data_IF_997425674219
#
_entry.id   IF_997425674219
#
_cell.length_a   1.000
_cell.length_b   1.000
_cell.length_c   1.000
_cell.angle_alpha   90.00
_cell.angle_beta   90.00
_cell.angle_gamma   90.00
#
_symmetry.space_group_name_H-M   'P 1'
#
loop_
_entity.id
_entity.type
_entity.pdbx_description
1 polymer ?
#
# COMPACT_ATOMS: atom_id res chain seq x y z
N UNK A 1 25.29 -30.75 -4.47
CA UNK A 1 24.97 -30.00 -5.63
C UNK A 1 25.76 -29.10 -5.46
N UNK A 2 26.89 -28.78 -6.81
CA UNK A 2 27.31 -27.78 -6.48
C UNK A 2 26.91 -27.04 -7.24
N UNK A 3 26.77 -25.63 -6.71
CA UNK A 3 26.28 -24.22 -7.07
C UNK A 3 26.91 -23.59 -7.98
N UNK A 4 26.68 -23.52 -9.11
CA UNK A 4 27.69 -22.60 -10.05
C UNK A 4 27.70 -20.58 -10.24
N UNK A 5 28.81 -20.51 -10.51
CA UNK A 5 29.32 -19.11 -9.99
C UNK A 5 28.21 -17.72 -10.19
N UNK A 6 27.05 -18.05 -10.92
CA UNK A 6 25.78 -17.02 -11.43
C UNK A 6 24.77 -17.16 -10.16
N UNK A 7 24.91 -18.84 -9.57
CA UNK A 7 23.96 -19.26 -8.49
C UNK A 7 24.25 -18.25 -6.89
N UNK A 8 25.67 -18.16 -6.55
CA UNK A 8 26.30 -17.60 -5.92
C UNK A 8 26.44 -15.69 -6.05
N UNK A 9 26.40 -15.81 -7.44
CA UNK A 9 26.61 -14.08 -7.06
C UNK A 9 25.30 -13.76 -6.93
N UNK A 10 23.97 -13.96 -7.62
CA UNK A 10 22.76 -13.96 -7.23
C UNK A 10 22.53 -13.69 -5.99
N UNK A 11 23.17 -14.80 -5.25
CA UNK A 11 23.29 -14.70 -3.96
C UNK A 11 23.87 -14.02 -2.56
N UNK A 12 24.74 -13.33 -3.45
CA UNK A 12 26.36 -12.60 -2.27
C UNK A 12 25.50 -11.75 -1.84
N UNK A 13 24.14 -10.72 -2.66
CA UNK A 13 24.07 -9.84 -1.75
C UNK A 13 22.92 -9.92 -0.66
N UNK A 14 22.10 -11.43 -0.66
CA UNK A 14 21.32 -11.52 0.69
C UNK A 14 22.25 -12.23 1.42
N UNK A 15 23.63 -12.70 0.87
CA UNK A 15 24.43 -13.50 2.37
C UNK A 15 25.28 -12.19 2.56
N UNK A 16 25.85 -11.50 2.55
CA UNK A 16 26.43 -10.05 3.15
C UNK A 16 25.43 -9.21 3.98
N UNK A 17 24.43 -9.49 3.51
CA UNK A 17 23.01 -8.81 4.07
C UNK A 17 22.37 -9.39 5.32
N UNK A 18 22.95 -10.79 5.39
CA UNK A 18 22.74 -11.55 6.74
C UNK A 18 21.12 -12.19 5.96
N UNK A 19 20.38 -12.43 5.29
CA UNK A 19 18.92 -12.68 4.70
C UNK A 19 19.19 -14.14 3.84
N UNK A 20 20.24 -14.56 4.08
CA UNK A 20 20.27 -15.95 3.45
C UNK A 20 20.36 -17.05 4.72
N UNK A 21 19.27 -18.38 4.25
CA UNK A 21 19.20 -18.93 5.34
C UNK A 21 20.52 -20.15 5.57
N UNK A 22 20.78 -20.52 6.73
CA UNK A 22 21.77 -21.10 7.01
C UNK A 22 22.72 -21.94 6.39
N UNK A 23 21.24 -22.89 5.76
CA UNK A 23 21.66 -24.10 4.93
C UNK A 23 22.49 -23.55 3.67
N UNK A 24 21.81 -22.10 3.02
CA UNK A 24 22.64 -21.75 1.61
C UNK A 24 24.02 -21.29 1.94
N UNK A 25 24.07 -20.56 3.27
CA UNK A 25 25.29 -19.75 4.07
C UNK A 25 26.27 -20.51 3.33
N UNK A 26 26.51 -21.91 4.31
CA UNK A 26 27.36 -22.85 4.13
C UNK A 26 27.76 -23.47 2.39
N UNK A 27 26.82 -23.48 1.68
CA UNK A 27 27.12 -23.72 -0.03
C UNK A 27 27.74 -22.62 -0.49
N UNK A 28 27.49 -21.23 0.08
CA UNK A 28 27.80 -19.91 -1.03
C UNK A 28 29.35 -19.78 -0.32
N UNK A 29 29.41 -19.56 1.26
CA UNK A 29 30.90 -20.33 1.61
C UNK A 29 31.56 -21.73 1.32
N UNK A 30 31.35 -22.39 0.83
CA UNK A 30 32.28 -23.48 -0.09
C UNK A 30 32.71 -23.33 -1.10
N UNK A 31 31.62 -22.38 -1.60
CA UNK A 31 32.32 -21.62 -3.13
C UNK A 31 33.25 -20.38 -2.85
N UNK A 32 33.09 -19.65 -1.99
CA UNK A 32 33.79 -18.90 -2.07
C UNK A 32 35.47 -19.48 -1.59
N UNK A 33 35.41 -20.77 -0.56
CA UNK A 33 36.64 -21.02 -0.90
C UNK A 33 37.26 -20.92 -1.52
N UNK A 34 36.58 -21.49 -3.18
CA UNK A 34 36.95 -22.04 -3.95
C UNK A 34 37.37 -21.44 -5.38
N UNK A 35 36.26 -19.84 -5.29
CA UNK A 35 36.10 -19.41 -6.15
C UNK A 35 36.53 -17.75 -6.01
N UNK A 36 38.38 -17.25 -6.84
CA UNK A 36 38.47 -16.10 -6.17
C UNK A 36 37.60 -14.74 -7.20
N UNK A 37 36.97 -15.46 -7.86
CA UNK A 37 36.13 -14.39 -8.89
C UNK A 37 34.82 -13.87 -7.74
N UNK A 38 34.30 -14.93 -7.39
CA UNK A 38 33.30 -14.67 -6.58
C UNK A 38 33.71 -13.53 -5.17
N UNK A 39 35.13 -14.41 -4.42
CA UNK A 39 35.22 -13.94 -3.32
C UNK A 39 35.53 -12.39 -3.67
N UNK A 40 36.18 -11.83 -4.88
CA UNK A 40 36.55 -10.42 -5.05
C UNK A 40 34.88 -9.42 -4.87
N UNK A 41 34.12 -10.27 -5.84
CA UNK A 41 32.48 -9.57 -5.49
C UNK A 41 32.01 -9.58 -4.48
N UNK A 42 32.31 -10.85 -3.59
CA UNK A 42 31.84 -10.21 -2.39
C UNK A 42 32.44 -9.61 -1.62
N UNK A 43 34.01 -9.02 -1.48
CA UNK A 43 34.56 -7.56 -0.87
C UNK A 43 34.38 -6.30 -0.93
N UNK A 44 33.85 -6.50 -2.96
CA UNK A 44 33.14 -5.39 -3.69
C UNK A 44 31.87 -5.14 -2.66
N UNK A 45 31.13 -6.10 -2.64
CA UNK A 45 29.52 -5.49 -2.15
C UNK A 45 29.77 -5.55 -0.13
N UNK A 46 30.44 -6.18 -0.05
CA UNK A 46 30.67 -5.78 1.96
C UNK A 46 31.51 -4.58 2.04
N UNK A 47 32.27 -4.18 1.11
CA UNK A 47 32.08 -2.47 0.93
C UNK A 47 30.89 -1.64 1.14
N UNK A 48 29.89 -1.65 0.31
CA UNK A 48 29.16 -0.89 -0.46
C UNK A 48 28.14 -0.97 0.84
N UNK A 49 27.50 -2.19 1.46
CA UNK A 49 26.71 -3.01 2.86
C UNK A 49 26.95 -2.17 3.84
N UNK A 50 29.03 -1.85 4.17
CA UNK A 50 28.90 -1.19 5.24
C UNK A 50 28.56 0.27 5.36
N UNK A 51 27.86 0.93 3.94
CA UNK A 51 27.45 2.16 4.63
C UNK A 51 25.77 1.85 4.77
N UNK A 52 25.28 0.72 4.66
CA UNK A 52 23.85 0.45 5.09
C UNK A 52 23.48 0.92 5.91
N UNK A 53 24.62 0.13 7.45
CA UNK A 53 24.61 0.13 8.53
C UNK A 53 24.63 1.65 9.33
N UNK A 54 24.72 2.76 8.30
CA UNK A 54 25.04 4.34 8.48
C UNK A 54 23.21 4.67 8.32
N UNK A 55 22.59 4.35 7.97
CA UNK A 55 21.26 4.74 7.59
C UNK A 55 20.61 4.14 9.25
N UNK A 56 19.72 5.22 9.79
CA UNK A 56 19.10 5.22 10.99
C UNK A 56 18.00 4.91 10.53
N UNK A 57 16.32 4.36 11.46
CA UNK A 57 15.39 4.35 11.38
C UNK A 57 14.67 5.52 11.10
N UNK A 58 14.74 6.60 11.73
CA UNK A 58 14.52 7.81 11.25
C UNK A 58 14.48 8.13 9.87
N UNK A 59 15.70 8.27 9.34
CA UNK A 59 16.30 8.01 7.88
C UNK A 59 15.45 7.26 6.68
N UNK A 60 14.65 5.93 7.15
CA UNK A 60 14.10 5.63 6.26
C UNK A 60 12.67 5.45 6.75
N UNK A 61 12.31 6.28 8.00
CA UNK A 61 11.02 6.59 7.87
C UNK A 61 10.82 7.89 7.37
N UNK A 62 11.38 9.02 7.33
CA UNK A 62 12.10 10.19 6.39
C UNK A 62 11.44 9.57 5.05
N UNK A 63 12.17 8.78 4.45
CA UNK A 63 11.94 8.69 3.21
C UNK A 63 10.82 7.29 2.66
N UNK A 64 10.44 6.79 3.42
CA UNK A 64 9.39 6.05 3.38
C UNK A 64 7.99 6.57 3.13
N UNK A 65 8.09 7.83 4.21
CA UNK A 65 6.67 8.94 4.21
C UNK A 65 6.87 9.74 2.55
N UNK A 66 5.33 9.46 1.56
CA UNK A 66 5.57 10.49 0.54
C UNK A 66 5.02 11.56 1.27
N UNK A 67 6.09 12.96 0.12
CA UNK A 67 5.70 14.02 0.27
C UNK A 67 4.70 14.17 1.01
N UNK A 68 4.10 14.91 1.98
CA UNK A 68 2.38 15.30 2.14
C UNK A 68 1.78 16.16 1.28
N UNK A 69 2.61 16.82 0.68
CA UNK A 69 2.27 17.84 -0.48
C UNK A 69 1.63 17.01 -1.96
N UNK A 70 2.34 15.55 -2.11
CA UNK A 70 1.79 14.76 -2.73
C UNK A 70 0.95 13.80 -2.51
N UNK A 71 0.71 13.35 -1.45
CA UNK A 71 -0.74 12.84 -0.77
C UNK A 71 -1.96 14.19 -0.63
N UNK A 72 -1.80 15.07 0.43
CA UNK A 72 -2.96 15.90 -0.34
C UNK A 72 -3.20 16.24 -1.26
N UNK A 73 -2.16 16.66 -2.63
CA UNK A 73 -2.83 16.60 -4.01
C UNK A 73 -3.62 15.15 -4.56
N UNK A 74 -3.26 14.67 -3.98
CA UNK A 74 -4.04 13.02 -4.55
C UNK A 74 -5.28 13.11 -3.89
N UNK A 75 -5.53 13.50 -2.41
CA UNK A 75 -6.40 13.69 -1.66
C UNK A 75 -7.68 14.81 -2.03
N UNK A 76 -6.74 15.52 -2.54
CA UNK A 76 -7.73 16.60 -3.14
C UNK A 76 -8.43 16.94 -4.16
N UNK A 77 -7.94 15.68 -5.11
CA UNK A 77 -8.06 15.75 -6.50
C UNK A 77 -9.76 15.07 -6.38
N UNK A 78 -9.17 13.81 -5.50
CA UNK A 78 -10.43 13.20 -5.47
C UNK A 78 -11.54 13.25 -4.82
N UNK A 79 -11.12 14.44 -3.43
CA UNK A 79 -12.20 15.26 -2.89
C UNK A 79 -12.98 16.28 -3.68
N UNK A 80 -11.76 17.02 -4.87
CA UNK A 80 -12.70 17.73 -5.87
C UNK A 80 -13.91 17.36 -6.59
N UNK A 81 -13.14 16.28 -7.50
CA UNK A 81 -13.97 14.90 -8.07
C UNK A 81 -15.62 14.79 -7.28
N UNK A 82 -15.57 15.00 -6.07
CA UNK A 82 -16.58 14.20 -5.26
C UNK A 82 -17.44 15.50 -4.96
N UNK A 83 -17.01 16.68 -4.73
CA UNK A 83 -17.44 17.84 -4.59
C UNK A 83 -18.23 17.97 -5.82
N UNK A 84 -17.59 18.17 -7.12
CA UNK A 84 -18.28 18.64 -8.23
C UNK A 84 -19.65 17.26 -8.70
N UNK A 85 -19.35 16.28 -8.69
CA UNK A 85 -20.37 15.08 -9.11
C UNK A 85 -21.27 15.81 -7.90
N UNK A 86 -21.50 15.77 -6.74
CA UNK A 86 -22.08 16.16 -6.44
C UNK A 86 -23.26 17.45 -6.51
N UNK A 87 -22.23 18.44 -6.48
CA UNK A 87 -23.12 19.52 -7.34
C UNK A 87 -23.46 19.85 -8.45
N UNK A 88 -23.13 18.61 -9.60
CA UNK A 88 -24.11 18.39 -10.53
C UNK A 88 -25.01 17.88 -10.67
N UNK A 89 -25.10 16.89 -9.40
CA UNK A 89 -26.29 15.72 -9.47
C UNK A 89 -27.52 17.27 -8.73
N UNK A 90 -27.05 17.86 -7.45
CA UNK A 90 -28.06 19.23 -7.07
C UNK A 90 -28.78 20.13 -8.09
N UNK A 91 -27.44 20.08 -9.37
CA UNK A 91 -28.25 21.03 -10.40
C UNK A 91 -29.55 20.27 -11.36
N UNK A 92 -29.12 18.94 -11.48
CA UNK A 92 -29.72 18.48 -12.41
C UNK A 92 -31.35 18.15 -11.52
N UNK A 93 -30.99 17.40 -10.53
CA UNK A 93 -32.32 17.60 -9.73
C UNK A 93 -33.17 19.02 -9.63
N UNK A 94 -32.73 20.06 -9.85
CA UNK A 94 -33.13 21.05 -9.56
C UNK A 94 -33.90 21.64 -11.08
N UNK A 95 -33.37 21.88 -11.73
CA UNK A 95 -33.72 21.09 -13.08
C UNK A 95 -34.76 20.63 -13.36
N UNK A 96 -34.75 19.41 -12.99
CA UNK A 96 -36.32 18.18 -12.90
C UNK A 96 -37.39 19.13 -12.19
N UNK A 97 -36.84 19.81 -10.63
CA UNK A 97 -37.96 20.18 -9.91
C UNK A 97 -39.05 21.70 -10.75
N UNK A 98 -37.96 21.91 -11.13
CA UNK A 98 -38.48 23.43 -11.87
C UNK A 98 -39.14 23.13 -13.14
N UNK A 99 -38.64 22.17 -14.30
CA UNK A 99 -39.49 21.63 -15.06
C UNK A 99 -40.73 21.14 -15.37
N UNK A 100 -40.87 20.07 -13.67
CA UNK A 100 -42.45 19.67 -13.30
C UNK A 100 -42.92 20.77 -12.86
N UNK A 101 -42.24 21.79 -12.07
CA UNK A 101 -43.14 22.30 -11.23
C UNK A 101 -44.09 23.74 -12.29
N UNK A 102 -42.87 24.03 -13.35
CA UNK A 102 -43.62 24.90 -14.05
C UNK A 102 -44.07 24.64 -15.41
N UNK A 103 -44.09 23.28 -15.36
CA UNK A 103 -45.15 22.50 -17.04
C UNK A 103 -46.59 22.79 -15.57
N UNK A 104 -46.74 22.76 -14.20
CA UNK A 104 -48.04 22.38 -13.80
C UNK A 104 -48.47 23.63 -13.46
N UNK A 105 -47.22 24.88 -13.49
CA UNK A 105 -47.79 26.30 -13.11
C UNK A 105 -48.14 26.42 -14.25
N UNK A 106 -47.77 26.62 -15.68
CA UNK A 106 -48.53 27.02 -16.65
C UNK A 106 -49.27 26.18 -17.04
N UNK A 107 -49.77 24.92 -16.55
CA UNK A 107 -51.00 24.73 -16.92
C UNK A 107 -52.52 25.40 -16.34
N UNK A 108 -51.98 26.14 -15.64
CA UNK A 108 -53.22 27.21 -14.24
C UNK A 108 -53.27 28.24 -14.69
N UNK A 109 -52.51 28.72 -15.93
CA UNK A 109 -52.34 30.13 -16.86
C UNK A 109 -53.02 29.97 -18.29
N UNK A 110 -54.40 29.72 -18.36
CA UNK A 110 -55.38 30.05 -19.09
C UNK A 110 -54.05 30.87 -20.58
N UNK A 111 -53.70 31.08 -21.75
CA UNK A 111 -53.24 31.82 -22.44
C UNK A 111 -54.27 32.16 -22.97
N UNK A 112 -54.80 33.26 -22.91
CA UNK A 112 -55.95 33.93 -23.83
C UNK A 112 -55.34 33.96 -25.51
N UNK A 113 -56.28 33.65 -26.15
CA UNK A 113 -55.66 33.84 -27.90
C UNK A 113 -55.33 34.39 -28.49
N UNK A 114 -54.25 34.76 -29.17
CA UNK A 114 -53.95 35.75 -30.57
C UNK A 114 -53.10 34.81 -31.21
N UNK A 115 -54.31 34.67 -32.67
CA UNK A 115 -53.21 33.69 -34.12
C UNK A 115 -52.68 35.24 -34.63
N UNK A 116 -51.55 34.67 -35.01
CA UNK A 116 -51.28 35.30 -36.52
C UNK A 116 -49.83 34.48 -36.47
N UNK A 117 -49.60 33.61 -37.43
CA UNK A 117 -49.83 33.29 -38.81
C UNK A 117 -48.33 34.07 -39.34
N UNK A 118 -47.64 32.85 -40.44
CA UNK A 118 -47.10 33.21 -41.45
C UNK A 118 -45.23 33.29 -41.05
N UNK A 119 -44.50 32.58 -41.63
CA UNK A 119 -44.29 32.02 -42.43
C UNK A 119 -42.74 31.34 -42.77
N UNK A 120 -42.63 30.08 -43.48
CA UNK A 120 -41.07 29.92 -43.92
C UNK A 120 -40.78 30.36 -45.64
N UNK A 121 -39.68 30.88 -45.97
CA UNK A 121 -38.75 29.74 -46.29
C UNK A 121 -37.26 29.66 -46.55
N UNK A 122 -37.05 28.46 -46.69
CA UNK A 122 -35.13 28.26 -46.49
C UNK A 122 -34.85 28.60 -48.22
N UNK A 123 -34.07 29.31 -49.07
CA UNK A 123 -32.81 28.50 -48.88
C UNK A 123 -31.29 28.89 -48.99
N UNK A 124 -30.18 27.99 -49.31
CA UNK A 124 -29.13 28.21 -50.59
C UNK A 124 -27.72 28.31 -49.72
N UNK A 125 -26.69 27.61 -49.35
CA UNK A 125 -25.66 27.54 -50.12
C UNK A 125 -24.41 28.85 -50.10
N UNK A 126 -23.02 28.02 -50.31
CA UNK A 126 -22.11 28.33 -50.58
C UNK A 126 -20.88 29.37 -50.01
N UNK A 127 -19.58 29.52 -50.08
CA UNK A 127 -18.43 28.61 -49.97
C UNK A 127 -17.26 29.02 -49.42
N UNK A 128 -16.21 28.29 -48.73
CA UNK A 128 -15.02 28.00 -48.99
C UNK A 128 -14.16 28.76 -47.86
N UNK A 129 -13.26 28.78 -47.80
CA UNK A 129 -11.88 29.72 -46.86
C UNK A 129 -10.86 28.72 -46.30
N UNK A 130 -9.73 28.16 -47.19
CA UNK A 130 -8.37 28.01 -47.32
C UNK A 130 -7.64 27.77 -45.77
N UNK A 131 -6.89 26.56 -45.61
CA UNK A 131 -5.95 25.88 -44.82
C UNK A 131 -4.62 27.00 -44.70
N UNK A 132 -4.39 26.92 -43.62
CA UNK A 132 -2.74 27.25 -42.96
C UNK A 132 -2.72 26.95 -41.79
N UNK A 133 -1.41 26.57 -40.84
CA UNK A 133 0.00 25.95 -41.88
C UNK A 133 0.79 25.26 -40.64
N UNK A 134 1.38 23.90 -40.62
CA UNK A 134 2.31 23.82 -39.78
C UNK A 134 3.60 24.50 -39.85
N UNK A 135 4.55 24.98 -38.90
CA UNK A 135 5.89 25.51 -39.05
C UNK A 135 6.24 25.36 -37.87
N UNK A 136 7.40 24.26 -37.25
CA UNK A 136 8.12 24.35 -36.88
C UNK A 136 9.18 25.00 -37.03
N UNK A 137 10.36 25.81 -36.09
CA UNK A 137 11.79 25.39 -36.30
C UNK A 137 12.53 25.26 -35.07
N UNK A 138 13.79 24.39 -35.18
CA UNK A 138 14.49 24.46 -34.56
C UNK A 138 15.45 24.33 -33.63
N UNK A 139 16.48 23.45 -33.18
CA UNK A 139 17.50 23.06 -32.05
C UNK A 139 18.21 24.90 -32.26
N UNK A 140 18.35 24.56 -30.38
CA UNK A 140 19.92 25.21 -30.52
C UNK A 140 20.81 23.67 -28.65
N UNK A 141 22.06 23.84 -29.19
CA UNK A 141 22.93 23.23 -28.53
C UNK A 141 23.19 23.69 -27.13
N UNK A 142 23.37 23.10 -26.42
CA UNK A 142 24.85 22.86 -25.80
C UNK A 142 24.94 24.10 -24.10
N UNK A 143 25.20 23.77 -23.08
CA UNK A 143 26.14 24.35 -22.25
C UNK A 143 26.02 24.14 -20.90
N UNK A 144 27.04 23.14 -20.35
CA UNK A 144 27.43 23.35 -18.92
C UNK A 144 26.55 23.55 -17.91
N UNK A 145 26.27 22.85 -17.02
CA UNK A 145 26.18 22.86 -15.38
C UNK A 145 27.61 22.75 -14.57
N UNK A 146 28.65 23.36 -13.83
CA UNK A 146 29.06 23.28 -13.33
C UNK A 146 28.92 23.48 -11.87
N UNK A 147 29.58 22.79 -11.02
CA UNK A 147 29.27 22.58 -9.88
C UNK A 147 29.23 23.75 -8.93
N UNK A 148 28.29 23.57 -8.23
CA UNK A 148 28.65 24.52 -6.57
C UNK A 148 27.85 24.46 -5.81
N UNK A 149 27.97 23.42 -4.37
CA UNK A 149 27.55 23.46 -3.59
C UNK A 149 27.99 23.28 -2.24
N UNK A 150 27.84 24.24 -1.26
CA UNK A 150 27.43 24.68 0.01
C UNK A 150 26.49 25.56 0.67
N UNK A 151 26.38 25.62 1.95
CA UNK A 151 25.75 24.53 2.90
C UNK A 151 24.63 25.82 3.47
N UNK A 152 23.44 25.04 3.79
CA UNK A 152 22.75 25.61 5.04
C UNK A 152 22.14 24.82 6.04
N UNK A 153 22.45 24.54 6.96
CA UNK A 153 22.15 23.57 8.31
C UNK A 153 20.67 23.72 9.12
N UNK A 154 19.54 23.23 9.47
CA UNK A 154 19.29 23.38 9.69
C UNK A 154 19.25 23.12 12.02
N UNK A 155 18.87 24.41 12.09
CA UNK A 155 18.26 24.31 14.09
C UNK A 155 17.31 23.43 14.10
N UNK A 156 17.59 22.71 15.30
CA UNK A 156 16.50 21.48 15.80
C UNK A 156 15.21 22.05 16.26
N UNK A 157 14.21 21.66 16.21
CA UNK A 157 13.02 21.82 17.03
C UNK A 157 12.59 20.84 17.76
N UNK A 158 12.67 20.36 19.03
CA UNK A 158 12.35 19.20 19.48
C UNK A 158 11.26 19.80 20.24
N UNK A 159 10.36 18.96 19.68
CA UNK A 159 8.53 19.33 20.43
C UNK A 159 8.55 17.90 20.17
N UNK A 160 8.45 16.75 20.29
CA UNK A 160 7.93 15.31 20.73
C UNK A 160 6.62 15.17 21.37
N UNK A 161 5.15 15.07 20.47
CA UNK A 161 3.99 14.39 21.40
C UNK A 161 4.09 13.47 21.59
N UNK A 162 4.13 12.83 22.72
CA UNK A 162 3.59 11.48 23.50
C UNK A 162 2.84 11.16 22.72
N UNK A 163 2.28 9.96 21.92
CA UNK A 163 0.99 9.49 21.75
C UNK A 163 0.54 8.30 22.70
N UNK A 164 -0.40 8.20 23.41
CA UNK A 164 -1.03 7.82 24.20
C UNK A 164 -1.28 5.74 24.32
N UNK A 165 -1.30 4.68 25.03
CA UNK A 165 -1.45 3.60 24.78
C UNK A 165 -2.65 2.68 24.12
N UNK A 166 -1.99 2.60 22.90
CA UNK A 166 -3.17 1.60 21.91
C UNK A 166 -4.02 0.47 23.24
N UNK A 167 -5.57 0.68 23.14
CA UNK A 167 -5.82 -0.16 23.58
C UNK A 167 -5.52 -1.88 22.66
N UNK A 168 -5.02 -3.20 23.67
CA UNK A 168 -4.67 -4.02 23.57
C UNK A 168 -4.96 -5.62 24.42
N UNK A 169 -5.36 -6.39 23.62
CA UNK A 169 -5.65 -7.61 23.97
C UNK A 169 -4.89 -9.08 23.69
N UNK A 170 -4.53 -9.85 24.43
CA UNK A 170 -4.03 -10.59 24.26
C UNK A 170 -5.02 -12.27 24.80
N UNK A 171 -4.76 -12.90 23.78
CA UNK A 171 -5.43 -14.39 23.86
C UNK A 171 -4.93 -15.70 23.25
N UNK A 172 -4.95 -16.53 23.82
CA UNK A 172 -4.15 -18.12 24.18
C UNK A 172 -5.08 -19.15 23.98
N UNK A 173 -4.65 -19.84 22.92
CA UNK A 173 -5.18 -21.24 22.95
C UNK A 173 -4.20 -22.38 21.85
N UNK A 174 -4.67 -23.62 22.39
CA UNK A 174 -4.30 -24.55 21.60
C UNK A 174 -4.74 -25.89 21.33
N UNK A 175 -3.97 -26.38 20.55
CA UNK A 175 -4.97 -27.91 20.03
C UNK A 175 -3.70 -29.14 19.50
N UNK A 176 -4.09 -29.48 20.12
CA UNK A 176 -2.69 -30.74 20.29
C UNK A 176 -1.20 -30.58 20.68
N UNK A 177 -0.25 -30.33 20.08
CA UNK A 177 1.10 -29.84 20.23
C UNK A 177 1.05 -28.57 20.08
N UNK A 178 0.45 -27.57 18.90
CA UNK A 178 0.73 -26.31 18.65
C UNK A 178 -0.17 -25.29 19.89
N UNK A 179 0.32 -24.22 20.02
CA UNK A 179 -0.27 -23.41 20.84
C UNK A 179 0.36 -21.61 19.84
N UNK A 180 -1.26 -21.04 20.47
CA UNK A 180 -1.00 -19.95 20.06
C UNK A 180 -1.32 -18.82 20.35
N UNK A 181 -0.94 -18.05 20.79
CA UNK A 181 -0.78 -16.35 21.36
C UNK A 181 -0.86 -15.27 20.00
N UNK A 182 -2.16 -14.75 20.56
CA UNK A 182 -2.77 -13.78 19.90
C UNK A 182 -3.07 -12.28 20.33
N UNK A 183 -2.21 -11.49 20.36
CA UNK A 183 -2.14 -10.06 20.68
C UNK A 183 -2.91 -8.99 19.87
N UNK A 184 -4.00 -8.71 20.01
CA UNK A 184 -4.69 -7.77 18.99
C UNK A 184 -4.41 -6.10 19.75
N UNK A 185 -4.27 -5.32 18.98
CA UNK A 185 -3.96 -4.29 19.07
C UNK A 185 -5.17 -3.01 18.16
N UNK A 186 -5.30 -2.22 18.64
CA UNK A 186 -6.11 -1.22 17.93
C UNK A 186 -5.54 -0.38 17.22
N UNK A 187 -5.87 -0.26 16.07
CA UNK A 187 -4.78 0.85 15.84
C UNK A 187 -5.95 2.33 15.01
N UNK A 188 -5.16 2.99 13.66
CA UNK A 188 -6.28 4.01 13.12
C UNK A 188 -7.00 3.57 12.20
N UNK A 189 -7.92 2.77 12.37
CA UNK A 189 -8.80 2.30 11.63
C UNK A 189 -8.38 0.56 11.15
N UNK A 190 -7.54 0.33 11.64
CA UNK A 190 -7.17 -1.09 11.33
C UNK A 190 -7.08 -1.93 13.01
N UNK A 191 -7.10 -2.99 13.01
CA UNK A 191 -6.70 -3.86 14.12
C UNK A 191 -5.16 -4.93 13.39
N UNK A 192 -4.42 -4.40 14.48
CA UNK A 192 -3.19 -4.66 14.16
C UNK A 192 -2.96 -6.16 15.04
N UNK A 193 -2.57 -7.45 14.90
CA UNK A 193 -2.62 -9.19 15.06
C UNK A 193 -1.41 -9.27 14.82
N UNK A 194 -0.81 -9.43 16.50
CA UNK A 194 0.41 -10.27 16.83
C UNK A 194 0.61 -11.49 17.44
N UNK A 195 0.84 -12.57 16.01
CA UNK A 195 0.43 -14.31 17.35
C UNK A 195 2.14 -14.43 16.91
N UNK A 196 1.71 -15.33 18.51
CA UNK A 196 3.09 -16.00 18.37
C UNK A 196 3.00 -17.68 18.37
N UNK A 197 3.53 -18.89 17.91
CA UNK A 197 3.25 -19.95 17.82
C UNK A 197 4.36 -20.98 18.18
N UNK A 198 4.10 -21.54 18.74
CA UNK A 198 4.88 -22.84 19.42
C UNK A 198 4.64 -24.39 19.15
N UNK A 199 5.56 -25.22 18.74
CA UNK A 199 4.82 -26.58 18.38
C UNK A 199 4.46 -26.91 17.25
N UNK A 200 4.76 -25.65 16.18
CA UNK A 200 3.96 -26.15 14.34
C UNK A 200 5.48 -26.67 14.66
N UNK A 201 5.09 -27.61 12.93
CA UNK A 201 6.52 -27.94 12.31
C UNK A 201 6.80 -26.76 11.33
N UNK A 202 8.62 -27.13 11.60
CA UNK A 202 9.34 -25.83 10.87
C UNK A 202 8.90 -26.13 9.24
N UNK A 203 9.13 -24.93 8.62
CA UNK A 203 9.00 -25.21 6.83
C UNK A 203 7.05 -24.93 6.55
N UNK A 204 6.36 -25.55 7.44
CA UNK A 204 4.92 -25.32 7.19
C UNK A 204 4.66 -23.95 7.04
N UNK A 205 3.85 -23.90 5.92
CA UNK A 205 3.26 -22.26 5.05
C UNK A 205 1.80 -22.45 6.23
N UNK A 206 1.41 -21.61 6.90
CA UNK A 206 0.08 -20.88 7.60
C UNK A 206 -0.14 -19.47 7.48
N UNK A 207 -1.62 -19.37 7.72
CA UNK A 207 -2.43 -18.10 7.48
C UNK A 207 -3.11 -17.83 8.87
N UNK A 208 -3.65 -16.60 9.00
CA UNK A 208 -4.74 -16.29 9.92
C UNK A 208 -5.19 -15.36 9.33
N UNK A 209 -6.70 -16.29 9.59
CA UNK A 209 -8.11 -15.43 9.28
C UNK A 209 -8.73 -15.17 10.86
N UNK A 210 -9.17 -13.85 10.72
CA UNK A 210 -9.73 -13.15 11.23
C UNK A 210 -11.61 -13.32 11.08
N UNK A 211 -12.30 -13.67 12.23
CA UNK A 211 -13.48 -13.98 12.08
C UNK A 211 -14.18 -13.32 13.15
N UNK A 212 -15.38 -12.09 11.90
CA UNK A 212 -15.68 -10.78 12.72
C UNK A 212 -16.97 -11.80 13.52
N UNK A 213 -17.68 -11.22 14.42
CA UNK A 213 -18.60 -11.95 15.08
C UNK A 213 -20.12 -11.65 14.10
N UNK A 214 -19.91 -10.78 13.11
CA UNK A 214 -21.02 -11.02 11.83
C UNK A 214 -20.61 -12.24 10.58
N UNK A 215 -19.60 -13.29 11.51
CA UNK A 215 -19.15 -14.39 10.63
C UNK A 215 -18.49 -14.03 9.47
N UNK A 216 -18.36 -12.85 8.87
CA UNK A 216 -17.27 -12.51 8.47
C UNK A 216 -15.76 -13.02 8.54
N UNK A 217 -14.89 -13.46 7.09
CA UNK A 217 -14.04 -13.71 7.60
C UNK A 217 -12.61 -13.16 6.51
N UNK A 218 -11.73 -12.20 7.37
CA UNK A 218 -10.71 -12.02 6.84
C UNK A 218 -9.23 -12.40 6.90
N UNK A 219 -8.78 -12.60 5.95
CA UNK A 219 -7.04 -12.57 5.98
C UNK A 219 -6.01 -12.03 6.87
N UNK A 220 -5.85 -11.65 7.69
CA UNK A 220 -4.66 -11.10 8.20
C UNK A 220 -3.02 -10.96 8.08
N UNK A 221 -2.63 -12.46 7.25
CA UNK A 221 -1.79 -12.52 7.14
C UNK A 221 -1.15 -14.13 6.16
N UNK A 222 -0.33 -14.41 5.98
CA UNK A 222 0.52 -15.42 5.52
C UNK A 222 1.89 -15.52 6.19
N UNK A 223 2.21 -16.31 6.58
CA UNK A 223 3.37 -16.72 7.12
C UNK A 223 4.24 -18.15 6.68
N UNK A 224 5.28 -18.44 6.89
CA UNK A 224 5.95 -20.02 6.87
C UNK A 224 6.71 -20.11 8.59
N UNK A 225 6.55 -21.07 8.94
CA UNK A 225 6.86 -21.85 10.20
C UNK A 225 8.42 -21.71 10.17
N UNK A 226 9.98 -20.49 10.34
CA UNK A 226 10.78 -20.81 10.10
C UNK A 226 11.69 -21.06 11.36
N UNK A 227 12.92 -21.52 11.54
CA UNK A 227 13.63 -21.55 12.83
C UNK A 227 13.89 -20.23 13.73
N UNK A 228 13.93 -19.12 13.06
CA UNK A 228 14.14 -17.94 13.86
C UNK A 228 13.06 -17.49 14.66
N UNK A 229 11.67 -18.00 14.00
CA UNK A 229 10.26 -17.87 14.34
C UNK A 229 10.13 -18.42 15.75
N UNK A 230 10.47 -19.81 15.76
CA UNK A 230 10.66 -20.65 16.36
C UNK A 230 11.54 -20.50 17.86
N UNK A 231 12.41 -20.54 17.69
CA UNK A 231 13.60 -20.69 18.50
C UNK A 231 13.63 -19.12 19.19
N UNK A 232 13.12 -17.94 18.55
CA UNK A 232 13.17 -16.71 19.72
C UNK A 232 11.72 -16.68 19.97
N UNK A 233 10.77 -16.90 19.38
CA UNK A 233 8.84 -16.73 20.03
C UNK A 233 8.80 -15.57 19.02
N UNK A 234 9.29 -15.20 17.59
CA UNK A 234 9.18 -14.38 16.79
C UNK A 234 7.87 -13.99 16.51
N UNK A 235 7.19 -12.71 16.73
CA UNK A 235 5.69 -12.54 16.67
C UNK A 235 5.30 -12.54 15.24
N UNK A 236 4.64 -12.88 14.55
CA UNK A 236 3.90 -13.06 13.19
C UNK A 236 3.32 -11.64 13.20
N UNK A 237 3.38 -11.07 12.52
CA UNK A 237 2.56 -9.69 12.45
C UNK A 237 1.48 -9.66 11.10
N UNK A 238 0.75 -9.19 11.37
CA UNK A 238 -0.57 -9.07 10.70
C UNK A 238 -1.49 -8.09 10.77
N UNK A 239 -2.61 -7.50 10.12
CA UNK A 239 -3.19 -6.56 9.98
C UNK A 239 -4.61 -6.88 9.41
N UNK A 240 -5.85 -6.28 10.05
CA UNK A 240 -7.29 -6.66 9.33
C UNK A 240 -8.13 -4.80 9.69
N UNK A 241 -8.79 -5.18 8.39
CA UNK A 241 -9.65 -4.03 8.80
C UNK A 241 -11.18 -4.73 9.34
N UNK A 242 -11.11 -5.62 10.19
CA UNK A 242 -12.42 -5.95 11.01
C UNK A 242 -11.72 -5.20 12.38
N UNK A 243 -12.59 -4.35 12.80
CA UNK A 243 -12.79 -3.58 13.67
C UNK A 243 -12.30 -4.10 15.13
N UNK A 244 -11.29 -3.62 16.08
CA UNK A 244 -11.15 -4.42 17.24
C UNK A 244 -12.26 -5.13 18.23
N UNK A 245 -13.41 -4.22 18.58
CA UNK A 245 -14.55 -4.88 19.04
C UNK A 245 -15.55 -5.60 18.52
N UNK A 246 -15.42 -5.91 16.95
CA UNK A 246 -16.11 -6.80 16.43
C UNK A 246 -15.18 -8.41 16.09
N UNK A 247 -14.29 -8.58 16.57
CA UNK A 247 -13.47 -9.50 16.29
C UNK A 247 -13.87 -10.82 17.39
N UNK A 248 -14.26 -12.05 16.81
CA UNK A 248 -15.01 -13.16 17.87
C UNK A 248 -13.82 -14.01 17.46
N UNK A 249 -13.34 -14.78 16.92
CA UNK A 249 -12.51 -15.46 16.79
C UNK A 249 -10.95 -15.44 15.81
N UNK A 250 -9.87 -16.26 16.06
CA UNK A 250 -8.81 -16.19 15.16
C UNK A 250 -8.77 -17.62 14.75
N UNK A 251 -8.32 -17.66 13.31
CA UNK A 251 -7.87 -18.96 12.71
C UNK A 251 -6.92 -19.38 12.30
N UNK A 252 -5.92 -20.23 12.86
CA UNK A 252 -4.32 -20.72 12.64
C UNK A 252 -4.82 -21.76 11.37
N UNK A 253 -4.65 -21.48 9.68
CA UNK A 253 -5.17 -22.52 9.04
C UNK A 253 -4.01 -22.56 8.57
N UNK A 254 -3.49 -24.10 7.97
CA UNK A 254 -2.41 -24.47 7.11
C UNK A 254 -2.67 -24.23 5.37
N UNK A 255 -1.57 -24.18 4.52
CA UNK A 255 -1.77 -24.27 3.21
C UNK A 255 -2.46 -24.89 2.59
N UNK A 256 -3.01 -26.13 3.08
CA UNK A 256 -4.11 -27.46 3.23
C UNK A 256 -5.54 -26.82 3.43
N UNK A 257 -5.39 -25.45 4.19
CA UNK A 257 -7.12 -24.92 4.70
C UNK A 257 -7.70 -26.04 5.55
N UNK A 258 -6.48 -26.51 6.42
CA UNK A 258 -6.92 -27.50 8.14
C UNK A 258 -6.47 -26.08 8.85
N UNK A 259 -7.70 -26.41 10.14
CA UNK A 259 -7.59 -25.52 11.13
C UNK A 259 -6.80 -26.19 11.97
N UNK A 260 -5.25 -25.69 12.48
CA UNK A 260 -4.26 -25.43 13.44
C UNK A 260 -4.82 -25.72 14.72
N UNK A 261 -5.62 -24.56 15.05
CA UNK A 261 -5.68 -23.64 16.47
C UNK A 261 -6.77 -22.76 16.25
N UNK A 262 -8.53 -22.79 17.34
CA UNK A 262 -9.14 -21.86 17.26
C UNK A 262 -8.74 -20.72 18.23
N UNK A 263 -8.71 -19.73 17.71
CA UNK A 263 -8.47 -19.03 19.64
C UNK A 263 -9.57 -17.80 19.45
N UNK A 264 -10.75 -18.43 20.09
CA UNK A 264 -11.84 -17.41 20.64
C UNK A 264 -11.60 -15.62 21.32
N UNK A 265 -12.04 -15.03 21.14
CA UNK A 265 -12.25 -13.66 21.97
C UNK A 265 -13.08 -13.69 22.34
N UNK A 266 -12.99 -13.36 24.16
CA UNK A 266 -14.34 -13.16 25.05
C UNK A 266 -14.96 -11.72 24.75
#
# INVERSE_FOLDING_TARGET
>A
MMMNCDDVRMSLGAYVLGALEPEECVVVEAHLAECDGCRAEFDELTGVAGFLGKVSEEDVAQVASPPRAVLDRLLGARARKRRIARVMLSLAASVLVVGLGGTMWAATRSPESTLDSAALPAPAAASAGSEGGFAAPQQRKDEHFAASASPVSPESDDRILSAAPDESRTVKAGKGAVRAAVTMTRGDGTTAVKVVLSGAAMGTPFRLDVISAGGERQTAGNWVVNKAAYDRSGPFLGSTTIPFGSISRFEVVTAENRVLVDVRVP
#
